data_IF_650836918535
#
_entry.id   IF_650836918535
#
_cell.length_a   1.000
_cell.length_b   1.000
_cell.length_c   1.000
_cell.angle_alpha   90.00
_cell.angle_beta   90.00
_cell.angle_gamma   90.00
#
_symmetry.space_group_name_H-M   'P 1'
#
loop_
_entity.id
_entity.type
_entity.pdbx_description
1 polymer ?
#
# COMPACT_ATOMS: atom_id res chain seq x y z
N UNK A 1 -25.02 16.70 8.97
CA UNK A 1 -24.93 16.55 7.57
C UNK A 1 -23.63 16.38 8.26
N UNK A 2 -22.46 15.85 8.36
CA UNK A 2 -20.77 15.56 8.08
C UNK A 2 -20.76 15.82 6.20
N UNK A 3 -20.16 16.68 6.18
CA UNK A 3 -19.30 16.57 4.48
C UNK A 3 -18.40 16.17 4.82
N UNK A 4 -18.16 14.75 4.63
CA UNK A 4 -16.43 13.71 4.75
C UNK A 4 -15.73 14.49 3.35
N UNK A 5 -15.18 15.39 3.36
CA UNK A 5 -14.58 16.00 2.50
C UNK A 5 -13.31 15.16 2.20
N UNK A 6 -13.34 14.62 1.49
CA UNK A 6 -12.60 13.70 0.97
C UNK A 6 -11.14 13.83 0.42
N UNK A 7 -10.36 14.09 1.22
CA UNK A 7 -8.95 15.06 1.02
C UNK A 7 -8.21 13.88 0.11
N UNK A 8 -8.48 13.58 -0.57
CA UNK A 8 -7.91 12.83 -1.67
C UNK A 8 -7.90 13.61 -3.11
N UNK A 9 -6.58 14.68 -2.72
CA UNK A 9 -6.17 15.34 -3.41
C UNK A 9 -6.20 14.68 -4.93
N UNK A 10 -6.62 14.90 -6.24
CA UNK A 10 -6.58 14.28 -7.47
C UNK A 10 -5.36 14.09 -8.14
N UNK A 11 -4.86 13.19 -7.94
CA UNK A 11 -3.80 11.79 -8.60
C UNK A 11 -4.08 11.91 -9.96
N UNK A 12 -3.93 12.89 -10.41
CA UNK A 12 -3.33 13.27 -11.88
C UNK A 12 -4.65 12.12 -13.25
N UNK A 13 -5.50 13.10 -13.05
CA UNK A 13 -6.32 12.21 -14.34
C UNK A 13 -8.25 12.48 -13.99
N UNK A 14 -9.09 12.04 -14.92
CA UNK A 14 -10.67 11.29 -14.47
C UNK A 14 -10.86 10.49 -13.24
N UNK A 15 -11.34 10.67 -12.50
CA UNK A 15 -11.82 9.71 -11.62
C UNK A 15 -11.82 8.15 -12.51
N UNK A 16 -11.39 6.92 -11.99
CA UNK A 16 -11.00 5.78 -12.51
C UNK A 16 -12.43 5.31 -12.16
N UNK A 17 -13.18 4.90 -13.40
CA UNK A 17 -14.98 4.04 -13.57
C UNK A 17 -15.08 3.42 -12.33
N UNK A 18 -14.41 2.82 -11.37
CA UNK A 18 -13.99 1.86 -10.11
C UNK A 18 -14.17 0.70 -10.87
N UNK A 19 -13.29 0.69 -12.24
CA UNK A 19 -12.83 -0.69 -12.40
C UNK A 19 -11.63 -0.97 -11.89
N UNK A 20 -10.56 0.43 -11.85
CA UNK A 20 -9.11 0.58 -11.83
C UNK A 20 -9.07 1.31 -10.15
N UNK A 21 -8.09 1.19 -9.77
CA UNK A 21 -7.26 2.49 -8.78
C UNK A 21 -6.08 2.51 -8.93
N UNK A 22 -5.48 3.82 -8.63
CA UNK A 22 -4.57 4.57 -8.58
C UNK A 22 -3.49 4.15 -7.50
N UNK A 23 -2.40 3.85 -7.62
CA UNK A 23 -1.22 4.17 -6.43
C UNK A 23 0.39 4.58 -7.20
N UNK A 24 1.07 4.93 -5.91
CA UNK A 24 2.22 5.33 -6.02
C UNK A 24 3.59 4.32 -5.85
N UNK A 25 4.60 3.82 -7.16
CA UNK A 25 5.16 2.86 -6.66
C UNK A 25 6.09 3.10 -7.59
N UNK A 26 7.72 3.03 -6.81
CA UNK A 26 9.18 3.56 -7.36
C UNK A 26 8.64 4.90 -8.33
N UNK A 27 8.31 6.03 -7.97
CA UNK A 27 8.05 7.62 -8.13
C UNK A 27 7.00 7.72 -9.67
N UNK A 28 6.26 6.36 -9.76
CA UNK A 28 5.36 6.22 -10.92
C UNK A 28 3.87 6.21 -10.20
N UNK A 29 2.87 7.32 -10.81
CA UNK A 29 1.83 6.61 -10.68
C UNK A 29 0.88 5.91 -11.54
N UNK A 30 0.72 4.61 -10.79
CA UNK A 30 0.39 2.74 -11.53
C UNK A 30 -1.30 2.89 -10.86
N UNK A 31 -1.09 2.70 -12.45
CA UNK A 31 -2.69 1.95 -12.24
C UNK A 31 -3.20 0.15 -12.12
N UNK A 32 -4.14 0.32 -11.11
CA UNK A 32 -4.43 -1.08 -10.54
C UNK A 32 -5.58 -2.25 -10.95
N UNK A 33 -6.07 -3.27 -11.63
CA UNK A 33 -7.17 -3.67 -11.48
C UNK A 33 -7.90 -3.66 -10.59
N UNK A 34 -9.40 -3.18 -10.53
CA UNK A 34 -10.20 -3.01 -9.19
C UNK A 34 -10.94 -4.37 -9.28
N UNK A 35 -11.59 -5.27 -10.21
CA UNK A 35 -12.38 -6.10 -10.29
C UNK A 35 -11.85 -7.56 -10.04
N UNK A 36 -12.52 -8.38 -9.66
CA UNK A 36 -12.34 -10.04 -9.71
C UNK A 36 -11.71 -10.45 -11.55
N UNK A 37 -12.91 -9.68 -12.35
CA UNK A 37 -12.12 -10.15 -13.74
C UNK A 37 -10.99 -9.47 -14.17
N UNK A 38 -10.82 -8.16 -13.80
CA UNK A 38 -9.69 -7.82 -14.48
C UNK A 38 -8.48 -8.41 -13.68
N UNK A 39 -8.64 -8.60 -12.30
CA UNK A 39 -7.40 -8.65 -11.70
C UNK A 39 -6.50 -10.16 -12.53
N UNK A 40 -7.60 -11.14 -12.38
CA UNK A 40 -7.62 -12.21 -13.00
C UNK A 40 -7.14 -12.90 -14.37
N UNK A 41 -7.35 -11.37 -14.95
CA UNK A 41 -6.75 -11.06 -16.91
C UNK A 41 -4.98 -10.54 -16.59
N UNK A 42 -5.18 -9.52 -15.44
CA UNK A 42 -3.62 -9.10 -15.39
C UNK A 42 -2.49 -10.29 -14.77
N UNK A 43 -3.07 -11.10 -13.84
CA UNK A 43 -2.17 -12.01 -13.45
C UNK A 43 -1.40 -13.26 -14.41
N UNK A 44 -0.43 -13.78 -14.24
CA UNK A 44 -0.20 -14.70 -15.08
C UNK A 44 -1.14 -15.97 -15.19
N UNK A 45 -0.17 -16.78 -16.30
CA UNK A 45 -1.64 -17.80 -16.45
C UNK A 45 -2.02 -18.87 -16.03
N UNK A 46 -0.74 -19.32 -15.46
CA UNK A 46 -0.38 -20.29 -13.98
C UNK A 46 -0.98 -19.83 -12.69
N UNK A 47 -1.24 -18.60 -12.27
CA UNK A 47 -1.80 -18.03 -11.13
C UNK A 47 -3.56 -17.81 -10.98
N UNK A 48 -3.89 -17.86 -12.29
CA UNK A 48 -5.94 -17.85 -12.16
C UNK A 48 -6.17 -18.49 -11.75
N UNK A 49 -5.82 -19.68 -11.65
CA UNK A 49 -6.99 -20.84 -11.38
C UNK A 49 -6.99 -20.74 -9.80
N UNK A 50 -5.54 -20.97 -8.77
CA UNK A 50 -5.47 -20.77 -7.30
C UNK A 50 -6.03 -19.27 -7.35
N UNK A 51 -5.88 -18.07 -8.30
CA UNK A 51 -6.47 -16.72 -7.79
C UNK A 51 -8.22 -16.94 -7.46
N UNK A 52 -9.09 -18.10 -8.57
CA UNK A 52 -10.07 -17.98 -8.77
C UNK A 52 -10.85 -18.94 -7.59
N UNK A 53 -10.01 -19.96 -7.13
CA UNK A 53 -10.03 -20.85 -6.05
C UNK A 53 -10.30 -20.08 -4.84
N UNK A 54 -8.89 -19.29 -4.66
CA UNK A 54 -8.89 -18.58 -3.31
C UNK A 54 -10.03 -17.45 -3.51
N UNK A 55 -10.24 -16.68 -3.93
CA UNK A 55 -11.39 -16.00 -4.24
C UNK A 55 -13.41 -16.47 -3.66
N UNK A 56 -13.44 -18.08 -4.51
CA UNK A 56 -14.13 -18.37 -4.20
C UNK A 56 -14.34 -19.58 -2.77
N UNK A 57 -13.54 -19.75 -2.12
CA UNK A 57 -13.56 -20.00 -0.89
C UNK A 57 -13.29 -18.77 0.10
N UNK A 58 -12.95 -17.62 0.08
CA UNK A 58 -12.45 -16.46 1.11
C UNK A 58 -13.87 -15.97 1.39
N UNK A 59 -14.36 -16.16 2.75
CA UNK A 59 -15.57 -15.57 3.50
C UNK A 59 -15.39 -14.19 3.25
N UNK A 60 -16.83 -13.91 3.08
CA UNK A 60 -17.08 -12.58 2.16
C UNK A 60 -16.05 -11.28 2.84
N UNK A 61 -16.35 -11.07 3.79
CA UNK A 61 -16.11 -10.47 5.40
C UNK A 61 -14.01 -10.14 4.78
N UNK A 62 -13.26 -11.12 4.49
CA UNK A 62 -12.17 -11.35 4.17
C UNK A 62 -11.80 -11.06 2.52
N UNK A 63 -12.69 -10.76 1.82
CA UNK A 63 -12.38 -10.55 0.04
C UNK A 63 -11.82 -9.66 0.06
N UNK A 64 -12.06 -7.85 0.54
CA UNK A 64 -11.23 -6.77 0.30
C UNK A 64 -9.74 -7.26 0.17
N UNK A 65 -9.45 -7.68 1.73
CA UNK A 65 -7.78 -8.36 1.88
C UNK A 65 -7.70 -9.47 1.01
N UNK A 66 -8.02 -10.30 0.47
CA UNK A 66 -7.72 -11.28 -0.42
C UNK A 66 -7.26 -10.72 -1.59
N UNK A 67 -8.89 -9.82 -2.11
CA UNK A 67 -8.37 -9.18 -3.16
C UNK A 67 -7.18 -8.19 -3.04
N UNK A 68 -6.98 -7.66 -2.65
CA UNK A 68 -5.98 -6.71 -2.59
C UNK A 68 -4.69 -6.98 -2.45
N UNK A 69 -4.35 -8.84 -2.07
CA UNK A 69 -3.13 -9.37 -1.97
C UNK A 69 -2.73 -9.78 -3.13
N UNK A 70 -4.04 -10.25 -4.36
CA UNK A 70 -3.60 -10.49 -5.24
C UNK A 70 -3.47 -9.47 -6.30
N UNK A 71 -3.95 -8.26 -5.96
CA UNK A 71 -3.70 -7.48 -7.14
C UNK A 71 -2.18 -7.11 -6.97
N UNK A 72 -1.57 -7.03 -6.05
CA UNK A 72 -0.25 -6.50 -5.63
C UNK A 72 0.39 -7.52 -6.70
N UNK A 73 0.30 -8.87 -6.53
CA UNK A 73 0.93 -9.82 -7.77
C UNK A 73 0.88 -9.41 -9.36
N UNK A 74 0.13 -8.44 -9.28
CA UNK A 74 -0.01 -7.91 -11.13
C UNK A 74 0.58 -6.99 -11.40
N UNK A 75 1.61 -6.51 -10.64
CA UNK A 75 2.13 -5.35 -10.49
C UNK A 75 3.67 -5.43 -9.37
N UNK A 76 4.61 -6.65 -9.57
CA UNK A 76 5.88 -6.34 -8.26
C UNK A 76 6.44 -5.60 -7.93
N UNK A 77 6.64 -4.39 -8.89
CA UNK A 77 7.19 -3.10 -8.46
C UNK A 77 6.07 -2.40 -7.17
N UNK A 78 4.70 -2.72 -7.15
CA UNK A 78 3.73 -2.28 -6.04
C UNK A 78 4.17 -3.00 -5.24
N UNK A 79 4.00 -4.78 -5.09
CA UNK A 79 4.17 -5.15 -3.78
C UNK A 79 5.82 -4.55 -3.14
N UNK A 80 7.00 -4.52 -3.82
CA UNK A 80 8.08 -4.16 -3.43
C UNK A 80 7.98 -2.43 -2.95
N UNK A 81 7.03 -1.96 -3.78
CA UNK A 81 7.01 -0.48 -2.71
C UNK A 81 6.41 -0.48 -1.70
N UNK A 82 5.35 -1.26 -1.47
CA UNK A 82 4.57 -1.49 0.30
C UNK A 82 5.57 -2.25 1.16
N UNK A 83 6.11 -3.55 0.91
CA UNK A 83 6.69 -3.92 1.54
C UNK A 83 8.20 -2.86 2.17
N UNK A 84 8.64 -2.66 0.96
CA UNK A 84 9.41 -1.00 1.55
C UNK A 84 9.34 -0.13 2.53
N UNK A 85 8.13 0.16 2.38
CA UNK A 85 7.32 1.31 2.86
C UNK A 85 7.09 0.70 4.83
N UNK A 86 6.50 -0.61 4.36
CA UNK A 86 6.49 -1.24 5.85
C UNK A 86 7.43 -1.54 6.47
N UNK A 87 8.38 -1.65 5.94
CA UNK A 87 10.02 -2.01 6.83
C UNK A 87 10.43 -0.59 7.05
N UNK A 88 9.94 0.28 6.20
CA UNK A 88 10.42 1.74 6.77
C UNK A 88 9.86 2.22 8.07
N UNK A 89 8.91 2.30 8.02
CA UNK A 89 7.63 2.47 9.06
C UNK A 89 7.93 1.68 10.45
N UNK A 90 8.21 0.11 10.36
CA UNK A 90 9.34 -0.33 11.30
C UNK A 90 10.22 0.30 11.73
N UNK A 91 11.25 -0.01 11.19
CA UNK A 91 12.30 0.56 11.48
C UNK A 91 12.02 2.38 12.25
N UNK A 92 11.15 3.41 11.99
CA UNK A 92 10.35 4.48 12.44
C UNK A 92 10.51 4.09 13.69
N UNK A 93 9.57 2.96 13.65
CA UNK A 93 8.92 2.72 15.11
C UNK A 93 10.01 1.73 16.09
N UNK A 94 11.07 1.24 15.75
CA UNK A 94 11.79 0.97 16.32
C UNK A 94 12.93 1.31 17.20
N UNK A 95 13.32 2.96 16.25
CA UNK A 95 13.93 4.05 16.71
C UNK A 95 13.78 4.37 17.72
N UNK A 96 12.17 4.74 17.80
CA UNK A 96 11.42 5.73 18.64
C UNK A 96 11.25 4.68 19.66
N UNK A 97 11.05 3.09 19.63
CA UNK A 97 11.09 2.69 21.07
C UNK A 97 12.29 2.41 21.75
N UNK A 98 13.41 2.19 20.86
CA UNK A 98 14.81 2.60 21.46
C UNK A 98 14.72 4.24 22.18
N UNK A 99 14.62 4.97 21.84
CA UNK A 99 14.57 6.03 22.64
C UNK A 99 14.18 6.27 23.31
N UNK A 100 12.83 6.10 23.11
CA UNK A 100 11.63 6.15 24.25
C UNK A 100 12.26 5.09 25.58
N UNK A 101 12.88 4.19 25.13
CA UNK A 101 13.68 2.97 26.44
C UNK A 101 14.77 3.34 26.90
N UNK A 102 15.83 4.24 26.35
CA UNK A 102 17.22 5.01 26.68
C UNK A 102 16.54 6.65 27.77
N UNK A 103 15.22 6.71 27.78
CA UNK A 103 14.25 7.78 28.36
C UNK A 103 15.05 8.97 28.11
N UNK A 104 14.70 8.88 26.63
CA UNK A 104 14.66 10.19 25.80
C UNK A 104 13.07 11.07 25.96
N UNK A 105 13.12 12.30 25.97
CA UNK A 105 12.08 13.32 26.31
C UNK A 105 11.17 12.81 24.81
N UNK A 106 9.51 12.81 25.07
CA UNK A 106 8.26 12.79 24.31
C UNK A 106 9.09 13.91 22.56
N UNK A 107 9.45 14.71 23.02
CA UNK A 107 9.03 15.80 22.31
C UNK A 107 10.24 15.61 20.99
N UNK A 108 11.56 14.91 21.43
CA UNK A 108 12.11 14.44 20.98
C UNK A 108 12.42 13.49 20.06
N UNK A 109 11.89 12.10 20.49
CA UNK A 109 11.33 11.14 20.15
C UNK A 109 10.00 11.58 18.91
N UNK A 110 8.81 12.72 18.86
CA UNK A 110 8.25 12.94 18.12
C UNK A 110 8.82 13.86 17.25
N UNK A 111 9.71 14.38 17.42
CA UNK A 111 10.54 15.39 16.68
C UNK A 111 11.24 14.27 15.19
N UNK A 112 11.87 13.95 16.24
CA UNK A 112 12.90 12.63 15.23
C UNK A 112 11.58 11.67 14.31
N UNK A 113 10.36 11.42 15.05
CA UNK A 113 9.07 10.64 14.29
C UNK A 113 8.67 11.09 12.58
N UNK A 114 8.51 12.42 12.89
CA UNK A 114 7.99 13.82 12.12
C UNK A 114 9.35 14.10 10.87
N UNK A 115 10.22 13.83 11.64
CA UNK A 115 11.71 14.22 10.50
C UNK A 115 11.98 12.75 9.63
N UNK A 116 11.79 11.62 9.83
CA UNK A 116 11.54 10.56 8.97
C UNK A 116 10.23 10.63 8.28
N UNK A 117 9.17 10.83 8.84
CA UNK A 117 7.96 10.86 8.25
C UNK A 117 8.26 12.06 6.70
N UNK A 118 8.77 12.86 7.34
CA UNK A 118 9.44 14.27 5.71
C UNK A 118 10.26 14.03 4.91
N UNK A 119 11.08 13.03 5.48
CA UNK A 119 11.84 12.14 4.37
C UNK A 119 11.19 11.23 3.46
N UNK A 120 10.32 10.45 4.11
CA UNK A 120 9.57 9.50 2.98
C UNK A 120 10.80 8.27 3.29
N UNK A 121 9.93 7.17 2.88
CA UNK A 121 10.60 5.60 2.64
C UNK A 121 11.93 5.99 1.56
N UNK A 122 13.23 5.15 1.61
CA UNK A 122 13.99 5.26 0.72
C UNK A 122 13.93 4.68 -0.40
N UNK A 123 13.94 5.93 -1.85
CA UNK A 123 13.85 5.21 -2.66
C UNK A 123 15.10 4.17 -3.05
N UNK A 124 14.57 3.36 -4.13
CA UNK A 124 14.92 2.32 -4.89
C UNK A 124 16.62 2.52 -5.46
N UNK A 125 17.84 2.29 -5.07
CA UNK A 125 18.95 2.11 -5.72
C UNK A 125 18.52 1.78 -7.10
N UNK A 126 19.02 2.86 -8.47
CA UNK A 126 18.81 2.31 -9.68
C UNK A 126 19.72 1.74 -10.08
#
# INVERSE_FOLDING_TARGET
MDDHIDEHEHQDGPEPDGRTWRTWATGELIELPATIAGIRAALPAEQREEFTKAIEDTPARDLPLTLNRWVRRTRPEVDEAIERTHDWVEGIHAEADAMTIMGEERSVVLDRVQSRLREGPPESAR
#
